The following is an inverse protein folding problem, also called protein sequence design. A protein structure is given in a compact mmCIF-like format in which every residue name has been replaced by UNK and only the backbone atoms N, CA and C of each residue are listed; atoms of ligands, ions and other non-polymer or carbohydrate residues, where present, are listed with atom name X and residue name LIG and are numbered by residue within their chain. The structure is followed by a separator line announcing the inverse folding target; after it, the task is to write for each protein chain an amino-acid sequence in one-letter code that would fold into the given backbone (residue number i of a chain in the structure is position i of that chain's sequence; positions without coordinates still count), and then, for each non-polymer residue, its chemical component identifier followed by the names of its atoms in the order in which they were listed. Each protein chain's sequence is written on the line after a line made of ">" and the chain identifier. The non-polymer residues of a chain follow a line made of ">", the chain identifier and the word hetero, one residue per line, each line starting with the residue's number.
data_IF_231653768805
#
_entry.id   IF_231653768805
#
_cell.length_a   1.000
_cell.length_b   1.000
_cell.length_c   1.000
_cell.angle_alpha   90.00
_cell.angle_beta   90.00
_cell.angle_gamma   90.00
#
_symmetry.space_group_name_H-M   'P 1'
#
loop_
_entity.id
_entity.type
_entity.pdbx_description
1 polymer ?
#
# COMPACT_ATOMS: atom_id res chain seq x y z
N UNK A 1 -27.55 10.74 9.49
CA UNK A 1 -26.43 11.19 9.09
C UNK A 1 -25.84 9.60 8.19
N UNK A 2 -25.57 10.22 7.11
CA UNK A 2 -25.09 9.19 6.33
C UNK A 2 -23.58 9.35 6.70
N UNK A 3 -22.93 7.13 6.68
CA UNK A 3 -21.78 7.18 6.81
C UNK A 3 -20.80 7.77 5.80
N UNK A 4 -20.34 8.67 5.83
CA UNK A 4 -19.06 9.31 4.78
C UNK A 4 -18.14 8.05 4.39
N UNK A 5 -17.76 6.73 5.07
CA UNK A 5 -17.13 5.77 4.53
C UNK A 5 -17.65 4.47 4.46
N UNK A 6 -17.02 3.22 3.77
CA UNK A 6 -17.92 1.87 3.56
C UNK A 6 -16.08 1.30 4.59
N UNK A 7 -16.53 0.06 5.26
CA UNK A 7 -15.71 -1.11 5.92
C UNK A 7 -15.49 -1.54 5.26
N UNK A 8 -13.90 -1.89 4.86
CA UNK A 8 -13.26 -3.22 3.71
C UNK A 8 -12.82 -3.72 4.57
N UNK A 9 -12.58 -4.16 6.08
CA UNK A 9 -12.18 -4.95 6.63
C UNK A 9 -12.44 -5.24 7.83
N UNK A 10 -12.31 -5.94 9.03
CA UNK A 10 -12.71 -5.88 10.47
C UNK A 10 -11.90 -6.77 10.68
N UNK A 11 -11.04 -6.24 12.38
CA UNK A 11 -10.17 -7.18 12.95
C UNK A 11 -11.10 -7.52 14.09
N UNK A 12 -10.60 -8.73 14.67
CA UNK A 12 -10.88 -9.23 16.04
C UNK A 12 -11.03 -8.62 17.09
N UNK A 13 -10.29 -7.81 16.96
CA UNK A 13 -10.16 -7.03 17.80
C UNK A 13 -11.19 -5.87 18.11
N UNK A 14 -12.03 -6.06 17.22
CA UNK A 14 -12.87 -4.95 16.77
C UNK A 14 -12.60 -3.33 15.99
N UNK A 15 -11.25 -3.00 15.75
CA UNK A 15 -10.64 -2.27 14.72
C UNK A 15 -10.80 -2.89 13.31
N UNK A 16 -11.00 -1.85 12.36
CA UNK A 16 -11.20 -2.23 11.35
C UNK A 16 -10.58 -1.06 10.28
N UNK A 17 -10.91 -1.06 9.04
CA UNK A 17 -10.24 -0.51 7.62
C UNK A 17 -11.36 0.00 7.00
N UNK A 18 -11.35 1.42 6.65
CA UNK A 18 -12.41 2.06 5.97
C UNK A 18 -12.00 2.70 4.68
N UNK A 19 -12.52 2.92 3.61
CA UNK A 19 -12.60 3.63 2.52
C UNK A 19 -13.42 4.78 2.83
N UNK A 20 -12.66 6.16 2.97
CA UNK A 20 -13.68 7.40 3.07
C UNK A 20 -13.39 8.43 2.01
N UNK A 21 -14.26 9.44 2.13
CA UNK A 21 -14.10 10.83 0.87
C UNK A 21 -12.61 11.40 1.69
N UNK A 22 -11.99 11.53 0.55
CA UNK A 22 -10.74 12.31 0.87
C UNK A 22 -10.72 13.73 0.31
N UNK A 23 -9.91 14.47 0.65
CA UNK A 23 -10.06 15.75 -0.58
C UNK A 23 -9.39 15.69 -2.10
N UNK A 24 -9.25 14.99 -2.32
CA UNK A 24 -8.84 14.58 -3.68
C UNK A 24 -9.61 13.32 -4.36
N UNK A 25 -9.49 12.16 -3.91
CA UNK A 25 -10.97 11.16 -4.44
C UNK A 25 -11.23 10.70 -3.12
N UNK A 26 -12.32 9.49 -3.63
CA UNK A 26 -12.86 8.82 -2.44
C UNK A 26 -12.05 7.65 -1.84
N UNK A 27 -11.07 7.54 -1.93
CA UNK A 27 -10.32 6.25 -1.29
C UNK A 27 -9.44 6.47 -0.49
N UNK A 28 -9.54 7.58 0.21
CA UNK A 28 -8.89 7.63 1.54
C UNK A 28 -8.98 6.51 2.40
N UNK A 29 -7.36 5.91 2.53
CA UNK A 29 -8.04 4.73 3.75
C UNK A 29 -7.53 5.61 5.24
N UNK A 30 -8.71 4.66 6.03
CA UNK A 30 -9.44 5.15 7.33
C UNK A 30 -8.67 3.90 8.51
N UNK A 31 -7.98 3.91 9.33
CA UNK A 31 -7.99 3.16 10.76
C UNK A 31 -8.80 3.79 12.13
N UNK A 32 -9.47 2.62 12.26
CA UNK A 32 -10.19 3.01 13.47
C UNK A 32 -10.14 1.97 14.22
N UNK A 33 -9.22 2.27 15.69
CA UNK A 33 -9.05 1.10 16.60
C UNK A 33 -10.03 0.62 17.35
N UNK A 34 -9.47 -0.29 18.54
CA UNK A 34 -10.88 -1.03 19.05
C UNK A 34 -11.41 -0.13 20.23
N UNK A 35 -10.87 1.60 20.01
CA UNK A 35 -11.62 2.46 21.36
C UNK A 35 -12.41 3.35 20.68
N UNK A 36 -12.58 3.40 18.82
CA UNK A 36 -13.23 4.24 18.05
C UNK A 36 -12.75 5.44 18.04
N UNK A 37 -11.35 5.43 18.04
CA UNK A 37 -10.47 6.54 17.66
C UNK A 37 -9.78 6.43 16.06
N UNK A 38 -10.02 7.17 15.33
CA UNK A 38 -10.28 7.08 13.90
C UNK A 38 -8.68 7.62 13.24
N UNK A 39 -7.82 6.97 12.53
CA UNK A 39 -6.93 8.26 12.33
C UNK A 39 -6.85 7.83 10.62
N UNK A 40 -5.78 8.53 9.74
CA UNK A 40 -5.47 8.40 8.42
C UNK A 40 -4.14 7.97 8.42
N UNK A 41 -3.63 6.77 8.20
CA UNK A 41 -2.35 5.82 7.97
C UNK A 41 -1.59 6.58 7.07
N UNK A 42 0.05 7.34 7.79
CA UNK A 42 0.64 8.09 6.80
C UNK A 42 2.04 7.30 6.93
N UNK A 43 2.50 7.43 5.27
CA UNK A 43 3.88 6.57 4.38
C UNK A 43 4.91 6.54 5.68
N UNK A 44 5.09 7.54 6.62
CA UNK A 44 6.06 7.55 7.78
C UNK A 44 5.91 5.90 8.69
N UNK A 45 4.47 6.17 9.05
CA UNK A 45 4.02 5.35 10.05
C UNK A 45 4.00 3.76 9.53
N UNK A 46 3.82 3.40 8.65
CA UNK A 46 4.00 1.65 8.09
C UNK A 46 5.22 1.36 7.51
N UNK A 47 5.80 2.51 7.04
CA UNK A 47 7.26 2.59 6.75
C UNK A 47 8.22 2.34 7.78
N UNK A 48 7.86 2.85 9.30
CA UNK A 48 8.29 2.40 10.02
C UNK A 48 8.58 1.46 11.00
N UNK A 49 7.04 0.95 11.04
CA UNK A 49 6.34 -0.51 11.15
C UNK A 49 7.00 -1.71 10.83
N UNK A 50 7.26 -1.55 9.26
CA UNK A 50 8.21 -2.15 8.24
C UNK A 50 9.48 -2.71 9.20
N UNK A 51 10.17 -1.80 8.90
CA UNK A 51 11.13 -1.79 9.63
C UNK A 51 11.49 -2.32 11.59
N UNK A 52 10.47 -2.07 12.32
CA UNK A 52 10.38 -2.97 13.12
C UNK A 52 9.95 -4.05 12.96
N UNK A 53 9.13 -4.80 11.88
CA UNK A 53 8.26 -5.93 12.07
C UNK A 53 9.89 -6.82 11.54
N UNK A 54 11.13 -6.24 10.83
CA UNK A 54 12.46 -6.99 10.31
C UNK A 54 12.96 -7.37 11.58
N UNK A 55 12.89 -6.04 12.69
CA UNK A 55 13.82 -6.79 13.60
C UNK A 55 13.31 -7.27 15.31
N UNK A 56 11.94 -7.07 14.74
CA UNK A 56 11.50 -8.31 15.53
C UNK A 56 10.96 -9.77 15.14
N UNK A 57 11.00 -9.96 13.73
CA UNK A 57 11.28 -10.90 13.00
C UNK A 57 12.47 -11.67 13.20
N UNK A 58 13.84 -10.82 13.16
CA UNK A 58 15.20 -11.54 13.36
C UNK A 58 15.36 -11.78 14.88
N UNK A 59 15.07 -10.95 15.70
CA UNK A 59 14.89 -11.45 17.25
C UNK A 59 14.08 -12.55 17.33
N UNK A 60 13.13 -12.73 16.81
CA UNK A 60 12.35 -13.72 17.72
C UNK A 60 12.29 -15.22 16.82
N UNK A 61 12.42 -15.24 15.69
CA UNK A 61 13.30 -16.52 14.91
C UNK A 61 14.61 -16.51 15.15
N UNK A 62 15.30 -16.10 15.36
CA UNK A 62 16.70 -15.78 15.77
C UNK A 62 17.85 -16.30 14.42
N UNK A 63 17.08 -15.51 13.21
CA UNK A 63 17.75 -15.53 12.01
C UNK A 63 18.06 -13.99 11.93
N UNK A 64 19.33 -13.72 10.79
CA UNK A 64 19.78 -12.84 10.36
C UNK A 64 19.45 -11.59 9.66
N UNK A 65 19.80 -10.56 10.40
CA UNK A 65 19.07 -9.14 9.64
C UNK A 65 18.80 -9.22 8.39
N UNK A 66 19.65 -9.80 6.96
CA UNK A 66 19.28 -9.72 5.83
C UNK A 66 18.34 -10.72 5.49
N UNK A 67 18.32 -11.76 6.32
CA UNK A 67 17.17 -13.00 5.48
C UNK A 67 15.72 -12.33 6.41
N UNK A 68 15.70 -11.61 7.35
CA UNK A 68 14.42 -11.12 7.62
C UNK A 68 14.03 -9.97 6.73
N UNK A 69 14.82 -9.11 6.58
CA UNK A 69 14.60 -8.31 5.50
C UNK A 69 14.17 -8.98 4.22
N UNK A 70 14.67 -10.31 3.91
CA UNK A 70 14.30 -10.68 2.79
C UNK A 70 13.13 -11.37 2.47
N UNK A 71 12.59 -12.06 3.80
CA UNK A 71 11.22 -12.48 4.23
C UNK A 71 10.47 -11.63 4.17
N UNK A 72 10.48 -10.51 4.80
CA UNK A 72 9.46 -9.31 4.58
C UNK A 72 8.65 -8.67 3.55
N UNK A 73 10.27 -8.65 2.46
CA UNK A 73 10.29 -8.17 1.46
C UNK A 73 9.77 -9.05 0.30
N UNK A 74 9.64 -10.21 0.52
CA UNK A 74 9.13 -11.09 -0.24
C UNK A 74 7.71 -11.52 -0.16
N UNK A 75 7.23 -10.94 1.32
CA UNK A 75 5.43 -10.96 1.84
C UNK A 75 4.77 -9.66 1.24
N UNK A 76 5.74 -8.65 1.24
CA UNK A 76 5.64 -7.32 0.62
C UNK A 76 5.11 -7.13 -0.72
N UNK A 77 6.29 -7.81 -1.70
CA UNK A 77 6.32 -8.31 -2.93
C UNK A 77 5.00 -9.56 -3.58
N UNK A 78 4.32 -10.04 -2.18
CA UNK A 78 3.34 -10.89 -2.46
C UNK A 78 2.03 -9.79 -2.72
N UNK A 79 1.84 -9.26 -1.89
CA UNK A 79 0.68 -8.37 -1.48
C UNK A 79 0.77 -7.31 -2.76
N UNK A 80 1.98 -6.64 -3.00
CA UNK A 80 2.43 -6.22 -4.69
C UNK A 80 1.60 -6.81 -5.43
N UNK A 81 1.88 -7.92 -5.87
CA UNK A 81 0.78 -8.65 -6.90
C UNK A 81 -0.58 -8.69 -7.07
N UNK A 82 -1.11 -9.24 -5.57
CA UNK A 82 -2.15 -9.13 -5.00
C UNK A 82 -3.14 -7.98 -6.36
N UNK A 83 -2.18 -6.67 -5.51
CA UNK A 83 -2.97 -5.21 -6.59
C UNK A 83 -2.81 -5.24 -7.75
N UNK A 84 -1.73 -6.11 -8.26
CA UNK A 84 -1.63 -5.98 -9.59
C UNK A 84 -2.46 -6.88 -10.28
N UNK A 85 -2.69 -8.03 -9.67
CA UNK A 85 -3.46 -9.22 -10.24
C UNK A 85 -5.21 -8.53 -10.20
N UNK A 86 -5.44 -7.83 -9.30
CA UNK A 86 -6.52 -7.39 -9.29
C UNK A 86 -6.93 -6.42 -9.86
N UNK A 87 -5.58 -5.45 -10.28
CA UNK A 87 -5.76 -4.65 -11.13
C UNK A 87 -6.27 -4.67 -12.71
N UNK A 88 -5.68 -5.36 -13.11
CA UNK A 88 -6.02 -6.76 -14.39
C UNK A 88 -7.41 -7.36 -14.17
N UNK A 89 -7.76 -8.37 -13.35
CA UNK A 89 -8.85 -9.02 -13.34
C UNK A 89 -10.33 -7.73 -13.19
N UNK A 90 -9.77 -5.96 -13.12
CA UNK A 90 -11.28 -4.99 -12.65
C UNK A 90 -10.50 -4.54 -13.86
N UNK A 91 -9.89 -4.41 -14.71
CA UNK A 91 -9.95 -3.84 -16.17
C UNK A 91 -9.18 -2.37 -15.60
N UNK A 92 -8.79 -2.03 -14.74
CA UNK A 92 -7.23 -1.11 -14.19
C UNK A 92 -8.20 -0.31 -13.14
N UNK A 93 -9.29 -1.44 -12.44
CA UNK A 93 -10.00 -0.41 -11.01
C UNK A 93 -9.77 -1.92 -10.16
N UNK A 94 -8.43 -1.62 -9.53
CA UNK A 94 -8.60 -2.57 -8.23
C UNK A 94 -9.32 -2.30 -7.51
N UNK A 95 -10.14 -3.18 -6.89
CA UNK A 95 -11.23 -3.13 -5.24
C UNK A 95 -10.50 -4.14 -4.24
N UNK A 96 -10.84 -3.93 -2.92
CA UNK A 96 -10.76 -4.59 -1.61
C UNK A 96 -11.63 -5.83 -2.14
N UNK A 97 -10.91 -7.10 -1.79
CA UNK A 97 -11.42 -8.34 -2.01
C UNK A 97 -11.29 -9.23 -1.02
N UNK A 98 -12.28 -10.23 -0.16
CA UNK A 98 -11.83 -11.03 0.92
C UNK A 98 -10.39 -11.95 0.62
N UNK A 99 -10.62 -12.28 -0.77
CA UNK A 99 -9.51 -13.17 -1.05
C UNK A 99 -8.10 -12.81 -1.02
N UNK A 100 -7.86 -11.25 -1.37
CA UNK A 100 -7.03 -10.70 -1.03
C UNK A 100 -6.64 -10.88 0.89
N UNK A 101 -7.63 -9.86 1.89
CA UNK A 101 -7.49 -10.15 2.71
C UNK A 101 -6.99 -11.60 3.90
N UNK A 102 -7.47 -12.47 3.17
CA UNK A 102 -7.27 -14.10 3.34
C UNK A 102 -5.70 -14.51 3.05
N UNK A 103 -5.66 -14.16 2.39
CA UNK A 103 -3.95 -13.96 1.55
C UNK A 103 -3.39 -13.24 2.82
N UNK A 104 -3.46 -12.12 3.02
CA UNK A 104 -2.82 -11.07 4.20
C UNK A 104 -2.83 -12.04 5.35
N UNK A 105 -3.71 -12.38 5.89
CA UNK A 105 -3.74 -13.25 7.15
C UNK A 105 -3.07 -14.54 7.21
N UNK A 106 -3.05 -15.12 6.04
CA UNK A 106 -2.06 -16.24 6.13
C UNK A 106 -0.62 -15.80 6.01
N UNK A 107 -0.18 -14.67 5.32
CA UNK A 107 1.46 -14.31 5.15
C UNK A 107 1.36 -13.77 6.69
N UNK A 108 0.67 -13.17 7.35
CA UNK A 108 0.81 -12.65 8.89
C UNK A 108 1.28 -13.48 9.94
N UNK A 109 0.71 -15.73 9.79
CA UNK A 109 0.78 -16.06 10.61
C UNK A 109 2.24 -16.66 11.09
N UNK A 110 3.29 -16.40 10.14
CA UNK A 110 4.48 -16.41 10.46
C UNK A 110 5.25 -15.46 11.75
N UNK A 111 4.35 -14.54 11.92
CA UNK A 111 5.21 -13.41 12.74
C UNK A 111 4.70 -13.54 14.03
N UNK A 112 5.44 -12.99 15.02
CA UNK A 112 4.99 -13.15 16.54
C UNK A 112 3.98 -12.65 16.74
N UNK A 113 3.50 -10.84 16.42
CA UNK A 113 2.99 -10.16 16.34
C UNK A 113 1.55 -10.42 14.77
N UNK A 114 1.15 -11.44 14.86
CA UNK A 114 -0.08 -12.14 13.85
C UNK A 114 -1.24 -10.39 13.57
N UNK A 115 -1.37 -10.08 14.46
CA UNK A 115 -2.78 -9.07 14.22
C UNK A 115 -1.98 -8.28 13.70
N UNK A 116 -0.93 -7.38 14.33
CA UNK A 116 -0.15 -6.12 13.54
C UNK A 116 0.39 -6.25 12.63
N UNK A 117 0.81 -7.79 12.31
CA UNK A 117 1.80 -7.60 10.98
C UNK A 117 0.39 -7.52 9.93
N UNK A 118 -0.77 -8.42 10.04
CA UNK A 118 -2.12 -8.17 9.38
C UNK A 118 -2.61 -6.87 9.13
N UNK A 119 -2.80 -6.09 10.03
CA UNK A 119 -2.77 -4.74 9.87
C UNK A 119 -1.93 -4.18 9.09
N UNK A 120 -0.40 -4.13 9.38
CA UNK A 120 0.31 -3.60 8.61
C UNK A 120 0.26 -4.01 6.99
N UNK A 121 -0.19 -5.43 6.89
CA UNK A 121 0.04 -5.53 5.19
C UNK A 121 -1.21 -5.39 5.29
N UNK A 122 -2.37 -4.91 5.58
CA UNK A 122 -3.68 -4.82 4.94
C UNK A 122 -3.59 -2.95 4.89
N UNK A 123 -2.94 -1.92 5.64
CA UNK A 123 -2.88 -0.80 5.10
C UNK A 123 -1.62 -1.08 4.00
N UNK A 124 -0.98 -1.57 3.61
CA UNK A 124 0.04 -1.09 2.55
C UNK A 124 -0.65 -1.76 1.31
N UNK A 125 -1.63 -2.80 1.56
CA UNK A 125 -2.87 -3.69 0.29
C UNK A 125 -3.47 -2.20 -0.21
N UNK A 126 -4.22 -1.24 0.63
CA UNK A 126 -5.46 -1.04 1.22
C UNK A 126 -4.94 0.74 0.18
N UNK A 127 -3.91 1.64 0.47
CA UNK A 127 -2.95 2.83 0.59
C UNK A 127 -2.55 2.28 -0.95
N UNK A 128 -1.96 0.97 -1.45
CA UNK A 128 -1.68 0.90 -2.80
C UNK A 128 -2.89 0.89 -3.72
N UNK A 129 -3.95 0.16 -3.11
CA UNK A 129 -5.38 0.46 -3.96
C UNK A 129 -5.51 1.80 -4.65
N UNK A 130 -5.62 3.04 -3.39
CA UNK A 130 -5.66 4.06 -2.93
C UNK A 130 -4.79 4.57 -4.32
N UNK A 131 -3.90 4.63 -4.86
CA UNK A 131 -2.97 4.69 -5.65
C UNK A 131 -3.03 4.88 -6.95
N UNK A 132 -4.35 3.59 -7.01
CA UNK A 132 -5.17 3.26 -8.75
C UNK A 132 -6.07 4.07 -8.69
N UNK A 133 -6.80 4.88 -7.97
CA UNK A 133 -7.70 5.72 -8.06
C UNK A 133 -7.18 7.28 -7.81
N UNK A 134 -5.83 7.09 -7.05
CA UNK A 134 -5.54 8.67 -7.06
C UNK A 134 -5.79 9.47 -8.62
N UNK A 135 -6.09 10.68 -8.49
CA UNK A 135 -6.55 11.59 -9.46
C UNK A 135 -5.71 12.57 -9.79
N UNK A 136 -4.88 12.89 -10.66
CA UNK A 136 -3.75 14.50 -10.26
C UNK A 136 -4.87 15.36 -10.72
N UNK A 137 -4.57 16.37 -9.21
CA UNK A 137 -5.08 17.59 -9.48
C UNK A 137 -4.95 18.62 -9.99
N UNK A 138 -5.96 19.03 -10.43
CA UNK A 138 -6.08 19.72 -11.58
C UNK A 138 -5.98 19.84 -12.97
N UNK A 139 -6.10 18.16 -13.51
CA UNK A 139 -5.70 17.54 -14.32
C UNK A 139 -7.50 17.66 -15.04
N UNK A 140 -7.45 18.01 -16.25
CA UNK A 140 -9.13 17.92 -17.17
C UNK A 140 -8.73 17.48 -18.85
N UNK A 141 -9.13 16.64 -18.94
CA UNK A 141 -9.80 15.68 -17.91
C UNK A 141 -9.37 14.73 -16.48
N UNK A 142 -10.54 14.71 -15.71
CA UNK A 142 -9.26 14.65 -14.41
C UNK A 142 -8.72 12.67 -14.56
N UNK A 143 -7.54 12.76 -14.78
CA UNK A 143 -6.86 11.69 -15.08
C UNK A 143 -5.80 10.99 -13.91
N UNK A 144 -6.02 9.80 -13.60
CA UNK A 144 -5.40 8.99 -13.14
C UNK A 144 -3.80 8.89 -13.07
N UNK A 145 -3.20 8.83 -11.66
CA UNK A 145 -1.71 8.77 -12.00
C UNK A 145 -0.97 7.70 -12.52
N UNK A 146 -0.02 8.24 -13.29
CA UNK A 146 0.40 6.68 -14.31
C UNK A 146 0.93 6.12 -13.31
N UNK A 147 1.67 6.02 -12.37
CA UNK A 147 2.24 5.66 -11.49
C UNK A 147 1.70 4.56 -10.87
N UNK A 148 0.51 4.55 -10.11
CA UNK A 148 -0.55 4.01 -9.08
C UNK A 148 0.66 3.50 -8.59
N UNK A 149 0.31 2.08 -7.87
CA UNK A 149 1.35 1.54 -6.80
C UNK A 149 2.75 1.73 -6.77
N UNK A 150 3.29 1.63 -7.71
CA UNK A 150 4.66 2.01 -7.83
C UNK A 150 5.38 2.37 -7.17
N UNK A 151 4.79 3.99 -6.88
CA UNK A 151 5.42 5.07 -5.90
C UNK A 151 5.88 4.34 -4.91
N UNK A 152 4.71 3.60 -4.19
CA UNK A 152 4.23 3.31 -2.97
C UNK A 152 5.59 1.97 -2.46
N UNK A 153 5.43 0.94 -3.16
CA UNK A 153 6.44 -0.13 -3.41
C UNK A 153 7.47 0.18 -3.32
N UNK A 154 8.13 1.56 -3.99
CA UNK A 154 9.26 2.48 -3.99
C UNK A 154 9.78 2.96 -2.41
N UNK A 155 9.26 3.27 -1.90
CA UNK A 155 9.37 3.77 -0.76
C UNK A 155 9.41 2.36 0.42
N UNK A 156 8.98 1.22 0.33
CA UNK A 156 8.63 0.03 0.38
C UNK A 156 10.40 -0.40 0.46
N UNK A 157 10.73 -0.64 -0.61
CA UNK A 157 12.02 -1.07 -0.97
C UNK A 157 13.01 -0.33 -0.98
N UNK A 158 12.69 1.17 -0.99
CA UNK A 158 14.02 2.16 -0.51
C UNK A 158 14.16 1.85 1.32
N UNK A 159 13.18 1.49 1.87
CA UNK A 159 13.57 1.03 3.38
C UNK A 159 13.89 -0.52 3.80
N UNK A 160 13.71 -1.24 2.79
CA UNK A 160 14.15 -2.88 2.94
C UNK A 160 14.95 -3.35 2.25
N UNK A 161 15.23 -2.73 0.66
CA UNK A 161 16.29 -3.07 0.66
C UNK A 161 17.28 -1.58 0.54
N UNK A 162 17.36 -0.44 0.12
CA UNK A 162 18.48 0.47 0.03
C UNK A 162 18.89 0.64 1.83
N UNK A 163 17.88 0.29 3.13
CA UNK A 163 18.51 0.76 4.03
C UNK A 163 17.97 2.51 4.15
N UNK A 164 17.04 2.69 3.64
CA UNK A 164 16.61 4.28 3.57
C UNK A 164 15.82 4.53 5.37
N UNK A 165 15.87 5.76 5.85
CA UNK A 165 15.06 5.77 6.85
C UNK A 165 13.57 6.51 6.20
N UNK A 166 12.49 5.67 7.25
CA UNK A 166 11.66 5.77 7.10
C UNK A 166 10.98 7.04 7.06
N UNK A 167 11.53 7.83 6.79
CA UNK A 167 11.12 9.50 7.18
C UNK A 167 11.27 9.80 5.72
N UNK A 168 12.16 9.75 5.24
CA UNK A 168 13.17 10.15 3.78
C UNK A 168 12.53 9.01 2.93
N UNK A 169 12.02 8.04 3.06
CA UNK A 169 11.39 7.21 1.79
C UNK A 169 10.69 7.55 2.13
N UNK A 170 9.25 7.84 2.66
CA UNK A 170 8.16 8.70 2.76
C UNK A 170 7.76 10.35 2.70
N UNK A 171 9.09 10.85 2.27
CA UNK A 171 9.55 12.11 2.20
C UNK A 171 9.43 12.10 -0.03
N UNK A 172 10.03 11.06 -0.28
CA UNK A 172 10.31 10.61 -1.59
C UNK A 172 8.96 10.41 -1.90
N UNK A 173 8.06 9.49 -1.48
CA UNK A 173 6.68 9.06 -2.40
C UNK A 173 5.91 10.09 -2.12
N UNK A 174 6.10 10.81 -1.41
CA UNK A 174 5.36 12.99 -1.60
C UNK A 174 5.53 13.34 -2.24
N UNK A 175 6.58 13.94 -2.04
CA UNK A 175 7.45 15.27 -2.39
C UNK A 175 8.47 14.94 -3.32
N UNK A 176 9.60 14.77 -3.21
CA UNK A 176 10.69 14.56 -3.87
C UNK A 176 10.64 13.86 -5.64
N UNK A 177 10.04 13.10 -5.63
CA UNK A 177 9.39 12.72 -6.65
C UNK A 177 8.78 13.56 -7.61
N UNK A 178 7.94 14.60 -7.20
CA UNK A 178 7.35 15.48 -7.83
C UNK A 178 8.66 16.07 -9.15
N UNK A 179 9.39 16.75 -8.19
CA UNK A 179 10.80 17.49 -9.41
C UNK A 179 11.40 16.77 -10.11
N UNK A 180 10.93 15.24 -10.30
CA UNK A 180 11.75 14.00 -11.16
C UNK A 180 10.91 14.16 -11.95
N UNK A 181 12.27 13.92 -13.15
CA UNK A 181 11.73 13.30 -14.35
C UNK A 181 11.04 12.13 -14.37
N UNK A 182 9.93 11.70 -15.35
CA UNK A 182 9.64 10.32 -15.78
C UNK A 182 10.43 9.14 -15.61
N UNK A 183 12.05 9.58 -15.94
CA UNK A 183 13.12 8.90 -16.18
C UNK A 183 14.10 8.88 -14.90
N UNK A 184 14.08 9.65 -14.87
CA UNK A 184 14.65 9.46 -13.37
C UNK A 184 13.97 8.55 -12.44
N UNK A 185 12.58 8.68 -12.41
CA UNK A 185 11.56 8.19 -11.28
C UNK A 185 11.45 6.61 -12.39
N UNK A 186 11.34 6.53 -13.36
CA UNK A 186 12.04 4.45 -13.82
C UNK A 186 13.22 4.00 -13.26
N UNK A 187 14.38 4.77 -13.25
CA UNK A 187 15.95 4.68 -13.04
C UNK A 187 15.66 4.57 -11.58
N UNK A 188 14.83 5.29 -10.83
CA UNK A 188 15.06 5.29 -9.44
C UNK A 188 14.51 3.56 -8.90
N UNK A 189 13.02 2.85 -9.49
CA UNK A 189 12.53 2.02 -9.51
C UNK A 189 13.30 0.53 -9.67
N UNK A 190 13.98 1.12 -11.46
CA UNK A 190 15.34 -0.04 -11.54
C UNK A 190 16.09 -0.44 -10.67
N UNK A 191 16.48 0.52 -9.78
CA UNK A 191 17.84 0.22 -8.83
C UNK A 191 16.70 -0.98 -7.88
N UNK A 192 15.65 -0.46 -7.74
CA UNK A 192 15.17 -1.67 -6.74
C UNK A 192 14.51 -2.85 -7.35
N UNK A 193 14.34 -3.12 -8.41
CA UNK A 193 14.07 -4.06 -9.53
C UNK A 193 12.14 -4.00 -9.07
N UNK A 194 11.75 -3.12 -9.41
CA UNK A 194 10.35 -3.19 -9.59
C UNK A 194 10.08 -3.01 -10.79
N UNK A 195 8.50 -4.15 -11.20
CA UNK A 195 8.29 -4.26 -12.08
C UNK A 195 6.67 -3.33 -12.31
N UNK A 196 7.77 -2.20 -12.74
CA UNK A 196 6.87 -0.80 -13.06
C UNK A 196 6.43 -0.71 -14.49
N UNK A 197 6.72 -1.11 -15.48
CA UNK A 197 6.68 -1.55 -16.83
C UNK A 197 4.99 -2.33 -16.95
N UNK A 198 5.01 -3.20 -16.46
CA UNK A 198 3.56 -3.96 -16.65
C UNK A 198 2.97 -3.23 -16.14
N UNK A 199 2.72 -2.38 -14.90
CA UNK A 199 2.03 -1.55 -14.20
C UNK A 199 0.96 -0.69 -14.84
N UNK A 200 2.07 -0.10 -15.09
CA UNK A 200 2.05 1.66 -16.36
C UNK A 200 1.68 1.13 -17.56
N UNK A 201 1.58 -0.08 -17.86
CA UNK A 201 0.89 -0.46 -19.56
C UNK A 201 -0.63 -0.80 -18.80
N UNK A 202 -0.45 -1.14 -17.89
CA UNK A 202 -2.36 -1.55 -18.07
C UNK A 202 -3.32 -0.19 -18.47
N UNK A 203 -4.42 -0.76 -19.45
CA UNK A 203 -5.10 0.33 -19.86
C UNK A 203 -6.47 0.34 -18.52
N UNK A 204 -6.69 1.89 -18.67
CA UNK A 204 -7.77 1.70 -17.51
C UNK A 204 -9.20 2.17 -17.85
N UNK A 205 -9.70 0.99 -17.63
CA UNK A 205 -11.54 1.56 -18.36
C UNK A 205 -12.22 2.13 -16.98
N UNK A 206 -12.41 3.74 -17.39
CA UNK A 206 -12.84 4.19 -16.67
C UNK A 206 -14.54 3.79 -16.28
N UNK A 207 -15.09 3.54 -17.77
CA UNK A 207 -16.73 3.16 -17.66
C UNK A 207 -16.82 1.81 -16.25
N UNK A 208 -16.18 1.33 -15.78
CA UNK A 208 -16.41 0.56 -14.93
C UNK A 208 -15.39 0.71 -13.82
N UNK A 209 -15.30 2.10 -13.76
CA UNK A 209 -15.24 2.14 -12.17
C UNK A 209 -16.10 2.04 -10.88
N UNK A 210 -15.68 1.37 -10.10
CA UNK A 210 -16.52 1.12 -8.75
C UNK A 210 -16.02 2.05 -7.78
N UNK A 211 -16.92 3.11 -7.83
CA UNK A 211 -16.47 3.76 -6.13
C UNK A 211 -16.62 3.11 -4.95
N UNK A 212 -15.55 3.58 -3.58
CA UNK A 212 -15.79 2.55 -2.73
C UNK A 212 -17.02 3.15 -1.76
N UNK A 213 -17.72 4.15 -2.19
CA UNK A 213 -18.48 4.92 -1.30
C UNK A 213 -20.45 4.54 -2.10
N UNK A 214 -19.91 3.73 -3.35
CA UNK A 214 -21.58 3.94 -4.13
C UNK A 214 -21.83 2.10 -3.60
#
# INVERSE_FOLDING_TARGET
>A
MTVDYRVVKKYPDGSFFSFAKGAFDNWQVRYTNSEGKQNSPKDIDYLTKLKQLVCALSSSTKVDLPTAITIVRNDFVTIYHLVYQNAINQSGNPINQESDFNKIASLSQKYSEVLKTEKLFGVLYLAMISEWHYTIPNSIPKTRSYYRHTLKALAVMQVLRGGMDPSEAADWSRNKHKSKTPQEKMSEMGKYKIDYKKIMDVKIDDTKEQYPLS
#
